data_IF_786716182896
#
_entry.id   IF_786716182896
#
_cell.length_a   1.000
_cell.length_b   1.000
_cell.length_c   1.000
_cell.angle_alpha   90.00
_cell.angle_beta   90.00
_cell.angle_gamma   90.00
#
_symmetry.space_group_name_H-M   'P 1'
#
loop_
_entity.id
_entity.type
_entity.pdbx_description
1 polymer ?
#
# COMPACT_ATOMS: atom_id res chain seq x y z
N UNK A 1 -15.10 -10.08 -5.96
CA UNK A 1 -16.06 -10.19 -4.52
C UNK A 1 -16.63 -9.04 -4.50
N UNK A 2 -17.39 -8.26 -3.29
CA UNK A 2 -18.09 -7.05 -2.74
C UNK A 2 -17.81 -7.42 -1.15
N UNK A 3 -17.43 -5.77 -1.08
CA UNK A 3 -16.90 -5.53 0.04
C UNK A 3 -18.70 -5.38 1.31
N UNK A 4 -18.33 -4.94 2.35
CA UNK A 4 -19.31 -4.85 3.17
C UNK A 4 -20.48 -4.21 2.80
N UNK A 5 -20.50 -3.07 2.46
CA UNK A 5 -21.03 -1.60 1.66
C UNK A 5 -21.81 -2.37 0.21
N UNK A 6 -21.63 -3.52 -0.05
CA UNK A 6 -21.76 -3.79 -1.17
C UNK A 6 -21.49 -3.71 -2.87
N UNK A 7 -20.29 -2.77 -2.27
CA UNK A 7 -19.41 -2.69 -3.51
C UNK A 7 -18.41 -3.69 -4.51
N UNK A 8 -18.23 -3.46 -5.69
CA UNK A 8 -17.72 -4.62 -5.93
C UNK A 8 -16.05 -4.75 -5.81
N UNK A 9 -15.42 -5.67 -5.06
CA UNK A 9 -14.07 -5.72 -4.78
C UNK A 9 -13.44 -6.59 -6.03
N UNK A 10 -13.33 -5.49 -6.54
CA UNK A 10 -11.84 -5.96 -8.09
C UNK A 10 -10.59 -6.00 -7.58
N UNK A 11 -9.94 -6.69 -7.28
CA UNK A 11 -8.24 -6.93 -7.50
C UNK A 11 -8.17 -6.62 -8.79
N UNK A 12 -7.75 -5.10 -8.51
CA UNK A 12 -7.64 -4.61 -10.14
C UNK A 12 -6.40 -5.49 -11.13
N UNK A 13 -6.36 -6.15 -12.04
CA UNK A 13 -5.36 -7.18 -12.85
C UNK A 13 -4.10 -6.31 -13.13
N UNK A 14 -4.14 -4.78 -13.08
CA UNK A 14 -3.00 -3.72 -12.77
C UNK A 14 -1.96 -3.84 -11.58
N UNK A 15 -2.81 -4.32 -10.09
CA UNK A 15 -2.26 -4.65 -9.04
C UNK A 15 -1.03 -5.84 -9.20
N UNK A 16 -1.64 -6.84 -9.77
CA UNK A 16 -1.05 -7.97 -9.69
C UNK A 16 0.57 -7.74 -10.80
N UNK A 17 0.31 -6.94 -11.63
CA UNK A 17 1.40 -6.46 -12.64
C UNK A 17 2.15 -5.86 -12.26
N UNK A 18 2.01 -4.85 -10.80
CA UNK A 18 2.48 -3.60 -10.59
C UNK A 18 3.60 -4.48 -9.54
N UNK A 19 2.66 -5.46 -8.43
CA UNK A 19 3.66 -5.72 -7.67
C UNK A 19 4.95 -6.80 -8.31
N UNK A 20 4.14 -7.76 -9.01
CA UNK A 20 5.64 -8.29 -10.08
C UNK A 20 6.48 -7.46 -10.50
N UNK A 21 6.38 -6.23 -10.97
CA UNK A 21 7.32 -5.21 -11.47
C UNK A 21 8.27 -4.82 -10.44
N UNK A 22 7.70 -4.76 -9.22
CA UNK A 22 8.38 -4.47 -7.98
C UNK A 22 9.52 -5.15 -7.66
N UNK A 23 9.03 -6.32 -7.30
CA UNK A 23 9.76 -7.51 -7.19
C UNK A 23 10.70 -7.64 -8.12
N UNK A 24 10.46 -7.65 -9.19
CA UNK A 24 11.55 -8.21 -10.74
C UNK A 24 12.71 -7.24 -10.51
N UNK A 25 12.66 -5.77 -9.32
CA UNK A 25 13.46 -5.08 -9.42
C UNK A 25 14.27 -5.07 -7.99
N UNK A 26 13.83 -6.28 -7.41
CA UNK A 26 14.36 -6.23 -5.70
C UNK A 26 13.98 -4.87 -4.92
N UNK A 27 12.27 -4.62 -5.38
CA UNK A 27 11.86 -3.20 -4.21
C UNK A 27 11.27 -4.57 -3.51
N UNK A 28 11.23 -3.55 -1.88
CA UNK A 28 10.84 -4.79 -1.00
C UNK A 28 8.96 -3.94 -0.45
N UNK A 29 7.94 -4.99 -0.60
CA UNK A 29 6.69 -4.43 -0.49
C UNK A 29 6.53 -4.44 0.85
N UNK A 30 5.34 -3.26 1.20
CA UNK A 30 5.02 -3.20 2.83
C UNK A 30 3.56 -2.76 2.58
N UNK A 31 2.29 -3.40 3.72
CA UNK A 31 1.14 -2.84 3.57
C UNK A 31 0.70 -1.65 4.86
N UNK A 32 0.33 -0.71 4.71
CA UNK A 32 -0.06 -0.13 6.08
C UNK A 32 -1.47 0.22 5.86
N UNK A 33 -2.51 -0.17 6.93
CA UNK A 33 -4.00 -0.29 6.81
C UNK A 33 -4.62 0.50 8.06
N UNK A 34 -5.43 0.73 8.17
CA UNK A 34 -5.90 2.13 9.51
C UNK A 34 -7.91 0.52 9.42
N UNK A 35 -7.76 -0.39 9.40
CA UNK A 35 -9.06 -1.13 9.78
C UNK A 35 -8.76 -1.49 10.93
N UNK A 36 -10.50 -0.79 11.22
CA UNK A 36 -10.89 -1.28 12.91
C UNK A 36 -10.77 -2.87 12.87
N UNK A 37 -10.82 -3.85 11.93
CA UNK A 37 -11.30 -5.40 11.04
C UNK A 37 -9.47 -5.61 10.85
N UNK A 38 -8.59 -5.90 11.39
CA UNK A 38 -7.09 -6.44 10.88
C UNK A 38 -6.75 -7.78 10.95
N UNK A 39 -7.64 -8.60 11.50
CA UNK A 39 -7.66 -9.64 11.22
C UNK A 39 -7.76 -10.45 9.98
N UNK A 40 -9.60 -9.87 9.79
CA UNK A 40 -10.01 -10.25 8.66
C UNK A 40 -9.15 -9.96 7.36
N UNK A 41 -8.58 -8.64 7.15
CA UNK A 41 -7.69 -7.64 6.39
C UNK A 41 -6.95 -8.48 6.27
N UNK A 42 -5.96 -9.42 6.96
CA UNK A 42 -4.95 -10.44 7.16
C UNK A 42 -5.85 -11.86 6.17
N UNK A 43 -6.73 -11.93 6.28
CA UNK A 43 -7.36 -13.12 5.84
C UNK A 43 -7.63 -12.69 4.39
N UNK A 44 -8.35 -11.40 4.37
CA UNK A 44 -8.69 -10.91 2.90
C UNK A 44 -7.27 -10.93 1.59
N UNK A 45 -5.63 -10.82 2.38
CA UNK A 45 -4.69 -10.82 2.00
C UNK A 45 -4.51 -12.17 1.76
N UNK A 46 -4.65 -13.12 2.18
CA UNK A 46 -4.15 -14.42 2.09
C UNK A 46 -5.21 -15.17 1.09
N UNK A 47 -6.27 -14.68 1.55
CA UNK A 47 -7.34 -15.64 0.06
C UNK A 47 -7.03 -15.15 -1.08
N UNK A 48 -6.61 -13.60 -1.38
CA UNK A 48 -5.96 -12.89 -2.41
C UNK A 48 -4.37 -13.80 -3.09
N UNK A 49 -4.17 -14.29 -2.42
CA UNK A 49 -2.76 -14.66 -3.02
C UNK A 49 -1.61 -13.42 -2.65
N UNK A 50 -2.20 -12.31 -2.01
CA UNK A 50 -1.38 -11.67 -1.79
C UNK A 50 -0.13 -11.13 -0.92
N UNK A 51 -0.54 -11.77 0.34
CA UNK A 51 0.13 -11.49 1.46
C UNK A 51 1.30 -11.79 1.63
N UNK A 52 1.82 -12.84 1.56
CA UNK A 52 3.00 -13.37 1.04
C UNK A 52 4.25 -12.68 0.25
N UNK A 53 3.75 -11.25 -0.33
CA UNK A 53 4.21 -10.42 -0.62
C UNK A 53 5.09 -8.99 0.13
N UNK A 54 4.21 -9.36 0.43
CA UNK A 54 4.62 -8.05 1.47
C UNK A 54 5.69 -8.72 2.88
N UNK A 55 6.56 -7.73 2.49
CA UNK A 55 7.56 -7.64 3.68
C UNK A 55 7.04 -7.16 4.81
N UNK A 56 6.86 -6.28 4.64
CA UNK A 56 6.52 -6.04 5.91
C UNK A 56 4.75 -5.12 6.06
N UNK A 57 4.15 -5.79 6.95
CA UNK A 57 2.70 -5.26 7.51
C UNK A 57 2.32 -4.46 8.78
N UNK A 58 1.67 -3.48 8.76
CA UNK A 58 1.33 -2.13 9.32
C UNK A 58 0.11 -2.13 9.17
N UNK A 59 -1.00 -3.35 10.31
CA UNK A 59 -2.61 -3.45 9.49
C UNK A 59 -3.13 -2.92 11.06
N UNK A 60 -3.75 -1.93 11.69
CA UNK A 60 -4.74 -1.63 12.82
C UNK A 60 -4.94 -0.02 12.59
N UNK A 61 -5.72 0.04 13.62
CA UNK A 61 -6.58 1.68 13.66
C UNK A 61 -5.61 2.69 14.28
N UNK A 62 -5.19 2.82 13.05
CA UNK A 62 -3.92 4.49 13.77
C UNK A 62 -3.89 5.37 13.23
N UNK A 63 -2.68 6.13 12.69
CA UNK A 63 -2.61 7.24 11.80
C UNK A 63 -1.68 6.81 10.77
N UNK A 64 -1.43 6.98 9.78
CA UNK A 64 -0.46 6.41 8.51
C UNK A 64 1.15 6.85 8.99
N UNK A 65 1.23 7.99 10.18
CA UNK A 65 2.39 8.49 10.68
C UNK A 65 2.63 7.22 11.67
N UNK A 66 2.43 6.31 12.51
CA UNK A 66 2.40 5.84 13.11
C UNK A 66 2.69 4.44 12.30
N UNK A 67 2.10 4.20 11.50
CA UNK A 67 2.44 2.98 10.56
C UNK A 67 3.93 3.02 9.22
N UNK A 68 4.50 4.37 9.19
CA UNK A 68 5.13 4.44 8.55
C UNK A 68 6.27 4.33 9.15
N UNK A 69 6.42 5.13 10.91
CA UNK A 69 7.35 4.86 11.84
C UNK A 69 7.68 3.44 11.77
N UNK A 70 6.95 2.65 12.54
CA UNK A 70 6.95 1.14 12.63
C UNK A 70 7.77 0.55 10.95
N UNK A 71 6.49 1.02 9.84
CA UNK A 71 7.40 0.43 8.49
C UNK A 71 9.21 0.76 8.68
N UNK A 72 9.45 1.75 8.46
CA UNK A 72 10.61 2.44 8.69
C UNK A 72 11.69 1.66 9.83
N UNK A 73 11.05 1.80 10.79
CA UNK A 73 12.26 0.57 11.67
C UNK A 73 12.01 -0.83 11.89
N UNK A 74 11.25 -1.73 11.32
CA UNK A 74 11.66 -2.86 10.44
C UNK A 74 12.05 -2.85 9.05
N UNK A 75 12.00 -2.12 8.07
CA UNK A 75 12.73 -2.32 7.24
C UNK A 75 14.16 -1.90 7.27
N UNK A 76 14.46 -0.84 8.00
CA UNK A 76 15.76 0.03 7.95
C UNK A 76 15.58 0.84 6.75
N UNK A 77 14.93 1.57 6.02
CA UNK A 77 14.64 2.18 4.80
C UNK A 77 14.71 3.72 5.31
N UNK A 78 15.15 4.98 4.83
CA UNK A 78 14.73 6.40 5.46
C UNK A 78 13.76 6.77 4.43
N UNK A 79 12.79 7.28 5.39
CA UNK A 79 11.37 8.06 4.33
C UNK A 79 11.71 8.60 3.15
N UNK A 80 12.85 9.20 2.29
CA UNK A 80 13.24 9.16 1.54
C UNK A 80 13.36 8.19 0.31
N UNK A 81 13.26 7.19 0.91
CA UNK A 81 13.21 6.25 -0.20
C UNK A 81 12.27 5.35 0.37
N UNK A 82 11.48 5.60 0.74
CA UNK A 82 10.00 4.93 0.75
C UNK A 82 9.00 5.79 -0.44
N UNK A 83 7.94 4.52 -1.83
CA UNK A 83 6.89 5.37 -2.22
C UNK A 83 5.67 5.09 -1.53
N UNK A 84 4.59 5.91 -1.53
CA UNK A 84 3.19 5.65 -0.92
C UNK A 84 2.41 6.21 -1.77
N UNK A 85 1.41 5.00 -2.01
CA UNK A 85 0.08 5.23 -2.71
C UNK A 85 -1.25 4.99 -1.95
N UNK A 86 -2.09 5.54 -1.88
CA UNK A 86 -2.92 5.99 -0.75
C UNK A 86 -4.38 6.65 -1.42
N UNK A 87 -5.39 6.65 -1.41
CA UNK A 87 -6.99 6.82 -2.30
C UNK A 87 -6.85 8.43 -1.37
N UNK A 88 -7.01 7.94 0.53
CA UNK A 88 -6.89 9.41 1.12
C UNK A 88 -6.04 10.33 1.24
N UNK A 89 -6.77 11.23 0.76
CA UNK A 89 -5.84 12.70 0.29
C UNK A 89 -5.15 13.06 1.94
N UNK A 90 -5.57 12.80 2.99
CA UNK A 90 -5.14 13.30 4.32
C UNK A 90 -3.96 12.48 4.58
N UNK A 91 -4.05 11.01 4.37
CA UNK A 91 -2.63 10.08 4.56
C UNK A 91 -1.61 10.52 3.48
N UNK A 92 -1.47 10.97 2.33
CA UNK A 92 -1.05 11.69 1.75
C UNK A 92 -0.24 12.73 2.21
N UNK A 93 -0.94 13.63 2.39
CA UNK A 93 -0.12 14.69 3.17
C UNK A 93 -0.06 14.49 5.14
N UNK A 94 -0.24 13.68 5.42
CA UNK A 94 0.34 13.34 6.77
C UNK A 94 1.91 12.58 6.71
N UNK A 95 2.09 11.73 5.72
CA UNK A 95 3.29 10.66 5.15
C UNK A 95 3.81 11.45 4.53
N UNK A 96 3.44 12.47 3.79
CA UNK A 96 4.47 13.53 2.73
C UNK A 96 5.25 14.31 3.25
N UNK A 97 3.93 14.76 4.97
CA UNK A 97 4.98 15.86 5.75
C UNK A 97 6.47 14.98 6.26
N UNK A 98 6.62 13.39 6.32
CA UNK A 98 7.44 13.06 6.81
C UNK A 98 9.34 13.03 5.74
N UNK A 99 8.70 12.98 4.65
CA UNK A 99 9.02 13.25 3.73
C UNK A 99 9.41 11.82 2.71
N UNK A 100 8.52 11.54 3.02
CA UNK A 100 8.07 10.05 2.27
C UNK A 100 7.39 10.18 0.83
N UNK A 101 8.14 9.78 -0.72
CA UNK A 101 7.41 10.35 -1.85
C UNK A 101 5.95 10.03 -1.32
N UNK A 102 4.29 10.47 -1.76
CA UNK A 102 3.52 10.16 -1.86
C UNK A 102 2.32 10.26 -2.43
N UNK A 103 1.69 9.58 -3.06
CA UNK A 103 0.95 9.62 -4.17
C UNK A 103 -0.25 9.30 -4.37
N UNK A 104 -1.29 10.23 -4.57
CA UNK A 104 -2.35 10.22 -4.31
C UNK A 104 -3.18 9.20 -5.42
N UNK A 105 -3.81 8.40 -5.25
CA UNK A 105 -4.79 7.43 -5.98
C UNK A 105 -6.10 7.48 -6.11
N UNK A 106 -6.34 8.20 -7.05
CA UNK A 106 -8.01 8.40 -7.65
C UNK A 106 -8.83 7.72 -8.27
N UNK A 107 -9.54 6.96 -7.68
CA UNK A 107 -10.52 5.78 -8.10
C UNK A 107 -9.64 4.45 -8.35
N UNK A 108 -9.06 4.18 -7.23
CA UNK A 108 -8.43 2.46 -7.55
C UNK A 108 -7.39 2.72 -8.39
N UNK A 109 -6.28 1.93 -8.51
CA UNK A 109 -4.76 1.50 -8.80
C UNK A 109 -4.88 1.57 -10.28
N UNK A 110 -3.65 2.53 -11.19
CA UNK A 110 -4.51 2.14 -12.36
C UNK A 110 -2.66 1.98 -12.85
N UNK A 111 -2.47 1.66 -13.96
CA UNK A 111 -1.05 1.28 -14.28
C UNK A 111 -0.66 2.36 -15.00
N UNK A 112 -1.08 3.30 -15.68
CA UNK A 112 -0.77 4.48 -16.13
C UNK A 112 -0.27 5.78 -14.86
N UNK A 113 -1.08 5.66 -14.34
CA UNK A 113 -0.42 6.23 -13.28
C UNK A 113 0.73 5.63 -12.58
N UNK A 114 1.24 4.27 -12.20
CA UNK A 114 2.32 3.81 -11.67
C UNK A 114 2.98 3.86 -12.80
N UNK A 115 3.47 3.71 -13.68
CA UNK A 115 4.02 4.07 -15.04
C UNK A 115 4.69 5.76 -15.03
N UNK A 116 4.14 6.30 -15.01
CA UNK A 116 4.24 7.94 -14.60
C UNK A 116 5.31 8.03 -13.38
N UNK A 117 5.11 7.30 -12.43
CA UNK A 117 5.48 7.71 -10.83
C UNK A 117 7.23 7.17 -11.32
N UNK A 118 7.24 6.29 -12.10
CA UNK A 118 8.42 5.37 -12.46
C UNK A 118 9.23 5.78 -13.33
N UNK A 119 8.80 6.39 -14.48
CA UNK A 119 9.34 6.86 -15.34
C UNK A 119 9.54 5.64 -16.67
N UNK A 120 8.24 4.63 -16.73
CA UNK A 120 8.18 3.69 -17.73
C UNK A 120 7.30 4.27 -19.07
#
# INVERSE_FOLDING_TARGET
MHDSRGSLVKVYDDIHWALDFLEERGVELGVASRTEQPDWARELLDLLGLRGRFAFEEIYPSSKVRHFSALKEKSGYAYGEMLFFDDEHRNIEEVGGLGVRSVLVRNGFRRELFESEFGL
#
